data_IF_626335669518
#
_entry.id   IF_626335669518
#
_cell.length_a   1.000
_cell.length_b   1.000
_cell.length_c   1.000
_cell.angle_alpha   90.00
_cell.angle_beta   90.00
_cell.angle_gamma   90.00
#
_symmetry.space_group_name_H-M   'P 1'
#
loop_
_entity.id
_entity.type
_entity.pdbx_description
1 polymer ?
#
# COMPACT_ATOMS: atom_id res chain seq x y z
N UNK A 1 -18.47 -38.77 53.91
CA UNK A 1 -16.67 -38.44 53.81
C UNK A 1 -16.73 -39.69 52.59
N UNK A 2 -16.64 -39.44 50.83
CA UNK A 2 -16.60 -40.01 50.16
C UNK A 2 -15.77 -39.31 48.73
N UNK A 3 -14.68 -40.42 48.50
CA UNK A 3 -13.32 -39.80 47.83
C UNK A 3 -13.53 -39.23 46.47
N UNK A 4 -12.32 -38.07 46.35
CA UNK A 4 -11.87 -37.48 45.23
C UNK A 4 -11.30 -38.36 44.30
N UNK A 5 -12.02 -39.60 43.45
CA UNK A 5 -11.14 -40.58 42.90
C UNK A 5 -11.11 -41.08 41.38
N UNK A 6 -11.93 -40.29 40.82
CA UNK A 6 -12.67 -40.20 39.72
C UNK A 6 -12.03 -39.43 38.28
N UNK A 7 -10.80 -38.23 38.38
CA UNK A 7 -10.23 -37.40 37.55
C UNK A 7 -9.16 -38.17 36.62
N UNK A 8 -8.62 -38.86 37.40
CA UNK A 8 -7.38 -39.25 37.44
C UNK A 8 -6.67 -40.61 36.14
N UNK A 9 -7.80 -41.11 35.38
CA UNK A 9 -8.13 -42.15 34.36
C UNK A 9 -8.62 -41.53 33.14
N UNK A 10 -8.61 -40.36 32.82
CA UNK A 10 -8.81 -39.68 31.56
C UNK A 10 -7.38 -39.15 30.97
N UNK A 11 -6.89 -39.25 31.09
CA UNK A 11 -5.39 -38.10 30.77
C UNK A 11 -4.61 -39.49 30.08
N UNK A 12 -4.26 -40.51 30.22
CA UNK A 12 -3.58 -42.09 29.73
C UNK A 12 -3.70 -42.03 28.62
N UNK A 13 -4.37 -41.24 27.61
CA UNK A 13 -4.20 -41.88 25.73
C UNK A 13 -4.88 -40.61 24.80
N UNK A 14 -3.65 -39.89 24.62
CA UNK A 14 -2.65 -39.61 23.65
C UNK A 14 -1.25 -39.06 23.66
N UNK A 15 -0.41 -40.72 24.16
CA UNK A 15 0.84 -40.25 23.64
C UNK A 15 0.93 -40.70 22.34
N UNK A 16 1.27 -39.65 21.13
CA UNK A 16 1.58 -39.51 19.99
C UNK A 16 2.64 -39.12 19.87
N UNK A 17 4.08 -40.01 19.72
CA UNK A 17 5.26 -40.23 20.02
C UNK A 17 5.64 -39.78 18.41
N UNK A 18 5.45 -38.39 17.63
CA UNK A 18 5.77 -37.63 16.23
C UNK A 18 6.95 -36.47 16.47
N UNK A 19 8.21 -36.62 15.60
CA UNK A 19 9.44 -35.92 15.60
C UNK A 19 8.94 -34.54 15.27
N UNK A 20 7.64 -33.85 14.75
CA UNK A 20 7.22 -32.59 14.42
C UNK A 20 6.22 -32.22 15.00
N UNK A 21 6.02 -32.65 16.65
CA UNK A 21 4.97 -31.44 17.12
C UNK A 21 5.74 -30.27 17.79
N UNK A 22 5.77 -29.49 17.04
CA UNK A 22 6.23 -27.68 17.55
C UNK A 22 5.39 -27.58 18.45
N UNK A 23 5.88 -27.40 19.83
CA UNK A 23 4.97 -27.07 20.99
C UNK A 23 4.78 -25.01 20.60
N UNK A 24 3.87 -24.53 19.94
CA UNK A 24 3.55 -23.37 19.68
C UNK A 24 3.46 -22.50 20.78
N UNK A 25 2.98 -23.11 21.35
CA UNK A 25 3.33 -22.26 23.29
C UNK A 25 4.88 -22.05 23.51
N UNK A 26 5.91 -22.44 23.46
CA UNK A 26 7.41 -22.68 23.70
C UNK A 26 8.35 -22.07 22.54
N UNK A 27 7.48 -21.30 21.69
CA UNK A 27 8.72 -19.67 21.04
C UNK A 27 9.15 -19.65 22.41
N UNK A 28 10.40 -19.32 22.70
CA UNK A 28 10.94 -18.28 23.51
C UNK A 28 11.03 -16.83 22.41
N UNK A 29 10.21 -16.45 22.50
CA UNK A 29 10.27 -14.79 21.76
C UNK A 29 11.71 -14.31 21.65
N UNK A 30 12.32 -14.21 20.78
CA UNK A 30 13.22 -13.18 20.46
C UNK A 30 13.46 -12.17 21.45
N UNK A 31 13.27 -12.12 22.76
CA UNK A 31 13.47 -10.70 23.57
C UNK A 31 14.01 -9.50 23.22
N UNK A 32 14.71 -9.59 22.11
CA UNK A 32 15.13 -8.47 21.16
C UNK A 32 14.05 -7.80 20.49
N UNK A 33 13.49 -6.38 20.52
CA UNK A 33 12.98 -5.78 20.16
C UNK A 33 13.70 -6.03 18.13
N UNK A 34 12.79 -6.34 17.22
CA UNK A 34 12.94 -6.05 16.08
C UNK A 34 12.85 -5.17 15.42
N UNK A 35 13.82 -4.41 14.18
CA UNK A 35 13.42 -3.91 13.44
C UNK A 35 12.66 -4.10 12.22
N UNK A 36 11.72 -3.37 12.64
CA UNK A 36 9.86 -3.14 11.32
C UNK A 36 10.57 -3.42 9.73
N UNK A 37 11.41 -2.66 9.54
CA UNK A 37 12.19 -2.41 8.33
C UNK A 37 12.43 -4.10 7.48
N UNK A 38 13.19 -4.45 8.40
CA UNK A 38 14.18 -5.29 8.02
C UNK A 38 13.64 -6.98 8.61
N UNK A 39 13.31 -6.82 9.84
CA UNK A 39 13.04 -7.88 10.97
C UNK A 39 14.19 -8.33 11.21
N UNK A 40 15.43 -8.17 11.84
CA UNK A 40 16.66 -7.97 12.57
C UNK A 40 16.42 -7.43 13.45
N UNK A 41 17.41 -8.56 14.58
CA UNK A 41 17.26 -8.27 15.84
C UNK A 41 18.33 -5.98 16.35
N UNK A 42 17.16 -5.55 16.79
CA UNK A 42 17.64 -4.12 17.22
C UNK A 42 18.94 -4.33 17.25
N UNK A 43 19.68 -5.02 18.15
CA UNK A 43 20.97 -5.11 18.48
C UNK A 43 21.96 -5.33 17.84
N UNK A 44 21.99 -5.69 16.38
CA UNK A 44 23.28 -6.26 15.36
C UNK A 44 23.71 -4.63 14.50
N UNK A 45 22.94 -3.27 14.56
CA UNK A 45 23.29 -2.06 13.94
C UNK A 45 23.05 -1.26 14.83
N UNK A 46 23.40 0.14 14.71
CA UNK A 46 23.11 1.52 15.23
C UNK A 46 21.54 1.90 15.03
N UNK A 47 20.59 2.06 16.17
CA UNK A 47 19.69 2.32 16.30
C UNK A 47 19.28 3.72 16.87
N UNK A 48 18.08 4.26 16.01
CA UNK A 48 17.77 5.74 16.61
C UNK A 48 16.02 5.27 16.78
N UNK A 49 15.88 6.07 17.99
CA UNK A 49 14.29 6.28 17.97
C UNK A 49 13.48 7.56 17.80
N UNK A 50 12.59 7.17 17.22
CA UNK A 50 12.10 8.23 16.48
C UNK A 50 11.00 8.94 17.77
N UNK A 51 11.13 10.63 18.13
CA UNK A 51 11.08 11.26 19.34
C UNK A 51 9.47 11.28 19.02
N UNK A 52 8.79 11.09 18.23
CA UNK A 52 7.15 11.35 18.13
C UNK A 52 6.09 10.60 18.28
N UNK A 53 6.73 9.05 18.42
CA UNK A 53 6.23 8.02 18.29
C UNK A 53 7.00 6.52 18.83
N UNK A 54 8.34 6.88 19.32
CA UNK A 54 9.31 5.96 20.14
C UNK A 54 9.64 4.96 19.44
N UNK A 55 9.15 4.39 18.23
CA UNK A 55 9.70 3.48 17.98
C UNK A 55 11.13 3.55 16.95
N UNK A 56 11.59 2.71 17.47
CA UNK A 56 12.87 2.24 17.03
C UNK A 56 13.41 1.49 15.66
N UNK A 57 14.42 1.80 15.04
CA UNK A 57 14.94 1.10 13.44
C UNK A 57 16.27 1.10 13.91
N UNK A 58 16.79 0.45 13.25
CA UNK A 58 18.41 0.44 12.65
C UNK A 58 17.92 1.96 12.17
N UNK A 59 19.45 2.98 12.02
CA UNK A 59 19.72 4.35 11.09
C UNK A 59 19.74 4.06 10.22
N UNK A 60 20.62 3.18 9.31
CA UNK A 60 20.43 2.76 8.24
C UNK A 60 18.94 2.47 7.26
N UNK A 61 18.53 1.88 8.00
CA UNK A 61 16.81 1.61 7.51
C UNK A 61 16.28 2.46 7.53
N UNK A 62 16.24 3.74 8.74
CA UNK A 62 15.25 4.63 8.99
C UNK A 62 15.76 5.69 7.61
N UNK A 63 17.18 5.95 7.69
CA UNK A 63 17.93 6.87 6.77
C UNK A 63 17.26 6.25 5.18
N UNK A 64 16.95 5.28 4.64
CA UNK A 64 16.93 4.31 3.54
C UNK A 64 15.47 4.61 3.46
N UNK A 65 14.35 4.50 4.24
CA UNK A 65 13.10 4.32 3.87
C UNK A 65 12.83 6.33 4.34
N UNK A 66 13.54 7.65 4.65
CA UNK A 66 13.03 8.73 4.20
C UNK A 66 13.41 8.89 3.23
N UNK A 67 14.46 8.24 2.46
CA UNK A 67 15.56 8.84 1.29
C UNK A 67 14.41 7.82 0.01
N UNK A 68 13.81 7.30 0.39
CA UNK A 68 12.37 6.67 -0.33
C UNK A 68 11.23 7.68 -0.68
N UNK A 69 11.48 8.61 0.42
CA UNK A 69 10.40 9.78 -0.22
C UNK A 69 9.37 9.33 0.83
N UNK A 70 9.16 8.66 1.42
CA UNK A 70 8.00 8.44 2.41
C UNK A 70 8.12 9.39 3.80
N UNK A 71 8.02 9.93 4.84
CA UNK A 71 8.53 10.56 5.88
C UNK A 71 8.10 10.32 6.94
N UNK A 72 6.94 9.43 6.56
CA UNK A 72 6.30 8.76 7.60
C UNK A 72 6.75 7.54 8.77
N UNK A 73 6.50 7.22 9.80
CA UNK A 73 6.66 6.33 10.90
C UNK A 73 6.43 4.78 9.96
N UNK A 74 7.30 3.78 9.45
CA UNK A 74 6.83 2.84 9.05
C UNK A 74 6.37 1.91 9.89
N UNK A 75 5.90 2.18 11.07
CA UNK A 75 5.08 1.64 11.95
C UNK A 75 3.88 1.73 12.01
N UNK A 76 3.97 3.44 12.52
CA UNK A 76 2.39 3.64 13.05
C UNK A 76 2.17 4.56 11.92
N UNK A 77 2.75 5.36 11.26
CA UNK A 77 2.73 6.18 9.93
C UNK A 77 2.47 7.70 10.82
N UNK A 78 3.01 7.77 11.54
CA UNK A 78 3.30 9.09 12.05
C UNK A 78 3.80 10.03 11.01
N UNK A 79 3.36 11.38 11.02
CA UNK A 79 4.22 12.25 10.00
C UNK A 79 5.01 13.48 10.61
N UNK A 80 5.27 13.36 11.53
CA UNK A 80 6.13 13.64 12.44
C UNK A 80 6.01 15.70 12.36
N UNK A 81 6.90 16.11 13.36
CA UNK A 81 6.66 17.37 13.41
C UNK A 81 6.93 18.32 12.07
N UNK A 82 7.86 18.26 11.01
CA UNK A 82 7.66 18.97 10.34
C UNK A 82 6.72 19.54 9.07
N UNK A 83 5.54 18.40 9.58
CA UNK A 83 4.76 17.57 8.59
C UNK A 83 3.07 18.66 8.41
N UNK A 84 3.13 19.85 9.12
CA UNK A 84 2.29 20.52 9.22
C UNK A 84 1.21 20.60 8.19
N UNK A 85 1.88 20.93 7.15
CA UNK A 85 1.27 21.36 5.67
C UNK A 85 1.59 19.86 4.54
N UNK A 86 0.00 19.61 4.64
CA UNK A 86 -0.13 17.95 3.96
C UNK A 86 0.16 18.24 2.38
N UNK A 87 0.19 19.79 1.80
CA UNK A 87 0.45 20.23 0.21
C UNK A 87 2.24 19.37 -0.20
N UNK A 88 2.94 19.76 0.78
CA UNK A 88 4.06 19.30 0.69
C UNK A 88 4.76 17.96 -0.38
N UNK A 89 3.93 16.93 0.13
CA UNK A 89 3.97 15.57 -0.55
C UNK A 89 3.97 15.45 -2.22
N UNK A 90 3.26 17.05 -2.77
CA UNK A 90 3.57 16.57 -3.89
C UNK A 90 4.45 17.29 -4.60
N UNK A 91 5.59 18.13 -4.11
CA UNK A 91 6.45 18.84 -4.58
C UNK A 91 7.31 17.87 -4.98
N UNK A 92 7.53 16.85 -3.92
CA UNK A 92 9.40 16.23 -3.98
C UNK A 92 9.52 14.87 -4.17
N UNK A 93 8.89 14.32 -4.91
CA UNK A 93 8.62 12.91 -5.27
C UNK A 93 9.04 13.11 -6.97
N UNK A 94 10.11 13.17 -7.45
CA UNK A 94 10.59 12.98 -8.85
C UNK A 94 9.87 12.23 -9.94
N UNK A 95 8.89 12.57 -10.60
CA UNK A 95 7.75 12.19 -11.84
C UNK A 95 8.29 11.08 -11.87
N UNK A 96 8.95 10.39 -12.07
CA UNK A 96 9.87 8.75 -12.71
C UNK A 96 9.57 8.05 -11.68
N UNK A 97 10.33 7.78 -10.23
CA UNK A 97 10.63 7.72 -9.50
C UNK A 97 9.20 7.05 -8.30
N UNK A 98 8.34 8.25 -8.64
CA UNK A 98 7.03 8.40 -8.09
C UNK A 98 6.34 7.65 -8.44
N UNK A 99 6.74 7.26 -9.70
CA UNK A 99 5.19 6.32 -10.35
C UNK A 99 5.38 4.74 -10.45
N UNK A 100 6.85 4.26 -10.45
CA UNK A 100 6.91 2.79 -9.93
C UNK A 100 6.60 2.23 -8.37
N UNK A 101 7.25 2.93 -7.87
CA UNK A 101 6.41 2.86 -6.27
C UNK A 101 5.10 3.00 -6.44
N UNK A 102 4.53 3.62 -6.65
CA UNK A 102 3.31 4.23 -6.66
C UNK A 102 2.53 2.98 -7.33
N UNK A 103 2.40 2.58 -8.49
CA UNK A 103 2.19 1.40 -9.31
C UNK A 103 2.02 0.36 -8.45
N UNK A 104 3.38 -0.28 -7.85
CA UNK A 104 3.36 -1.46 -6.90
C UNK A 104 2.69 -1.52 -5.84
N UNK A 105 2.69 -0.79 -5.41
CA UNK A 105 2.12 -0.12 -3.43
C UNK A 105 0.57 -0.14 -3.79
N UNK A 106 0.38 0.58 -4.87
CA UNK A 106 -1.25 0.39 -5.64
C UNK A 106 -2.19 -1.10 -5.85
N UNK A 107 -0.69 -2.04 -6.12
CA UNK A 107 -1.42 -3.42 -6.82
C UNK A 107 -1.44 -3.87 -5.48
N UNK A 108 -0.59 -3.71 -4.09
CA UNK A 108 -0.62 -4.58 -3.15
C UNK A 108 -2.00 -3.90 -2.07
N UNK A 109 -1.99 -2.95 -2.27
CA UNK A 109 -3.53 -2.15 -1.25
C UNK A 109 -4.56 -2.85 -2.17
N UNK A 110 -4.53 -3.15 -3.57
CA UNK A 110 -5.69 -3.82 -4.15
C UNK A 110 -5.73 -5.50 -3.75
N UNK A 111 -4.28 -6.40 -3.42
CA UNK A 111 -4.64 -7.14 -2.84
C UNK A 111 -4.96 -7.38 -1.21
N UNK A 112 -4.05 -6.94 -0.86
CA UNK A 112 -4.99 -6.77 0.51
C UNK A 112 -6.36 -6.63 0.97
N UNK A 113 -6.74 -5.32 -0.11
CA UNK A 113 -8.21 -5.49 0.21
C UNK A 113 -9.17 -6.58 -0.39
N UNK A 114 -8.42 -7.27 -1.18
CA UNK A 114 -9.05 -8.66 -1.96
C UNK A 114 -9.22 -9.58 -0.72
N UNK A 115 -7.83 -9.55 0.27
CA UNK A 115 -7.71 -10.79 1.23
C UNK A 115 -8.64 -10.26 2.38
N UNK A 116 -8.93 -9.14 2.61
CA UNK A 116 -9.84 -8.41 3.42
C UNK A 116 -11.51 -8.09 2.72
N UNK A 117 -12.00 -8.82 2.31
CA UNK A 117 -13.07 -8.82 1.41
C UNK A 117 -14.49 -8.45 2.26
N UNK A 118 -14.26 -9.15 3.79
CA UNK A 118 -15.12 -9.56 4.26
C UNK A 118 -15.23 -8.42 5.80
N UNK A 119 -14.06 -7.82 5.86
CA UNK A 119 -13.49 -7.06 7.20
C UNK A 119 -14.19 -5.90 6.90
N UNK A 120 -14.87 -5.72 8.52
CA UNK A 120 -15.75 -4.08 8.30
C UNK A 120 -14.82 -3.52 9.03
N UNK A 121 -13.90 -3.33 8.96
CA UNK A 121 -12.68 -2.12 9.17
C UNK A 121 -13.18 -0.63 7.92
N UNK A 122 -13.75 0.12 8.69
CA UNK A 122 -14.16 1.35 7.89
C UNK A 122 -12.90 2.41 6.80
N UNK A 123 -11.30 1.75 7.32
CA UNK A 123 -10.60 1.87 6.36
C UNK A 123 -10.50 1.00 5.45
N UNK A 124 -10.63 0.08 5.21
CA UNK A 124 -11.33 -1.42 4.17
C UNK A 124 -12.39 -0.65 3.35
N UNK A 125 -13.23 -0.24 4.02
CA UNK A 125 -14.42 0.11 3.18
C UNK A 125 -14.24 1.27 2.62
N UNK A 126 -13.42 2.08 2.74
CA UNK A 126 -13.03 3.29 2.04
C UNK A 126 -11.86 3.33 0.80
N UNK A 127 -11.37 2.64 1.35
CA UNK A 127 -9.86 2.07 -0.04
C UNK A 127 -11.15 1.31 -1.14
N UNK A 128 -11.87 0.15 -0.78
CA UNK A 128 -12.84 -0.34 -1.74
C UNK A 128 -13.66 0.71 -2.38
N UNK A 129 -14.06 1.72 -1.97
CA UNK A 129 -15.36 2.53 -2.13
C UNK A 129 -14.05 3.28 -3.46
N UNK A 130 -12.76 3.73 -3.32
CA UNK A 130 -12.26 4.76 -3.95
C UNK A 130 -11.41 3.53 -5.43
N UNK A 131 -11.87 1.92 -4.83
CA UNK A 131 -10.83 1.39 -6.06
C UNK A 131 -12.52 1.29 -6.95
N UNK A 132 -13.68 1.33 -6.60
CA UNK A 132 -14.55 1.05 -7.57
C UNK A 132 -14.87 2.19 -8.12
N UNK A 133 -14.58 3.80 -7.48
CA UNK A 133 -14.54 4.92 -8.59
C UNK A 133 -13.93 5.14 -9.39
N UNK A 134 -12.31 4.37 -8.99
CA UNK A 134 -11.27 4.83 -10.53
C UNK A 134 -11.80 3.74 -11.57
N UNK A 135 -12.45 2.49 -11.17
CA UNK A 135 -12.96 1.32 -12.34
C UNK A 135 -14.12 2.26 -12.98
N UNK A 136 -14.67 3.04 -12.34
CA UNK A 136 -16.11 4.26 -13.22
C UNK A 136 -15.21 5.28 -13.80
N UNK A 137 -14.31 5.55 -13.77
CA UNK A 137 -13.42 6.80 -13.95
C UNK A 137 -12.32 6.03 -15.59
N UNK A 138 -11.83 4.60 -15.14
CA UNK A 138 -11.01 4.16 -16.44
C UNK A 138 -12.50 3.28 -16.99
N UNK A 139 -13.02 3.29 -16.94
CA UNK A 139 -14.87 3.12 -18.09
C UNK A 139 -14.89 4.26 -18.56
N UNK A 140 -15.13 5.07 -18.23
CA UNK A 140 -15.44 6.51 -19.16
C UNK A 140 -14.22 7.33 -19.78
N UNK A 141 -13.32 6.47 -19.37
CA UNK A 141 -11.89 7.28 -20.10
C UNK A 141 -12.06 5.99 -21.59
N UNK A 142 -12.03 4.76 -21.43
CA UNK A 142 -12.56 4.19 -22.50
C UNK A 142 -13.35 4.19 -23.48
N UNK A 143 -14.84 5.10 -22.60
CA UNK A 143 -15.58 5.43 -23.60
C UNK A 143 -15.50 6.94 -24.38
N UNK A 144 -15.19 7.96 -23.89
CA UNK A 144 -14.49 8.78 -24.42
C UNK A 144 -13.49 8.78 -25.70
N UNK A 145 -12.56 7.60 -25.67
CA UNK A 145 -11.42 7.00 -26.84
C UNK A 145 -11.88 6.63 -27.15
N UNK A 146 -13.20 6.01 -27.29
CA UNK A 146 -13.96 5.29 -28.63
C UNK A 146 -14.84 6.70 -29.25
N UNK A 147 -15.37 7.51 -28.80
CA UNK A 147 -15.81 8.87 -29.00
C UNK A 147 -14.82 9.27 -30.00
N UNK A 148 -14.30 9.40 -29.01
CA UNK A 148 -12.67 10.39 -30.45
C UNK A 148 -12.37 9.11 -31.47
N UNK A 149 -12.49 8.27 -31.46
CA UNK A 149 -11.97 7.21 -32.75
C UNK A 149 -12.96 7.07 -33.87
N UNK A 150 -14.22 7.47 -33.11
CA UNK A 150 -15.69 7.09 -34.61
C UNK A 150 -15.29 8.58 -35.02
N UNK A 151 -15.04 9.70 -34.23
CA UNK A 151 -14.82 10.21 -34.82
C UNK A 151 -14.13 10.98 -35.76
N UNK A 152 -12.82 10.38 -35.08
CA UNK A 152 -11.67 10.29 -36.30
C UNK A 152 -11.52 9.61 -37.66
N UNK A 153 -12.77 8.55 -37.79
CA UNK A 153 -12.95 7.59 -38.59
C UNK A 153 -14.09 8.31 -39.36
N UNK A 154 -15.13 8.32 -38.76
CA UNK A 154 -16.45 9.62 -39.83
C UNK A 154 -15.60 10.82 -40.34
N UNK A 155 -14.40 11.11 -39.61
CA UNK A 155 -13.62 12.42 -40.51
C UNK A 155 -12.89 11.96 -41.59
N UNK A 156 -12.42 10.68 -42.27
CA UNK A 156 -12.12 10.05 -43.33
C UNK A 156 -13.02 9.68 -44.24
N UNK A 157 -14.59 9.79 -43.99
CA UNK A 157 -15.35 9.20 -44.67
C UNK A 157 -15.85 10.24 -45.48
N UNK A 158 -16.25 11.47 -44.37
CA UNK A 158 -17.44 12.46 -44.90
C UNK A 158 -16.57 13.76 -44.93
N UNK A 159 -16.15 14.63 -46.13
CA UNK A 159 -15.94 15.79 -45.71
C UNK A 159 -16.74 16.81 -44.75
N UNK A 160 -15.82 17.13 -43.34
CA UNK A 160 -16.65 18.20 -42.27
C UNK A 160 -15.66 19.69 -42.33
N UNK A 161 -16.82 20.27 -41.65
CA UNK A 161 -16.08 21.98 -41.83
C UNK A 161 -14.84 21.74 -40.68
N UNK A 162 -13.96 21.82 -41.30
CA UNK A 162 -12.44 21.97 -40.60
C UNK A 162 -12.96 22.48 -38.79
N UNK A 163 -13.14 23.38 -38.92
CA UNK A 163 -13.20 24.05 -37.61
C UNK A 163 -14.19 24.03 -36.50
N UNK A 164 -15.17 23.05 -37.04
CA UNK A 164 -16.08 22.07 -35.95
C UNK A 164 -15.50 20.52 -35.23
N UNK A 165 -14.44 20.27 -36.60
CA UNK A 165 -13.76 18.51 -36.38
C UNK A 165 -12.76 19.12 -35.46
N UNK A 166 -12.08 20.14 -35.55
CA UNK A 166 -11.05 20.56 -34.64
C UNK A 166 -11.47 20.89 -33.28
N UNK A 167 -12.49 21.69 -32.99
CA UNK A 167 -13.16 21.96 -31.89
C UNK A 167 -13.70 20.90 -31.02
N UNK A 168 -14.45 19.63 -32.06
CA UNK A 168 -14.76 18.56 -31.22
C UNK A 168 -13.68 17.48 -30.59
N UNK A 169 -12.97 17.57 -31.51
CA UNK A 169 -11.63 16.64 -31.30
C UNK A 169 -10.96 17.27 -30.18
N UNK A 170 -10.76 18.38 -30.09
CA UNK A 170 -10.00 19.29 -28.67
C UNK A 170 -10.77 18.82 -27.72
N UNK A 171 -12.44 18.84 -27.69
CA UNK A 171 -13.50 18.48 -26.88
C UNK A 171 -13.18 17.45 -25.93
N UNK A 172 -12.92 16.10 -26.74
CA UNK A 172 -12.55 14.86 -26.29
C UNK A 172 -11.41 14.92 -25.42
N UNK A 173 -10.17 15.27 -26.46
CA UNK A 173 -8.80 15.11 -26.18
C UNK A 173 -8.62 16.20 -24.48
N UNK A 174 -9.43 17.07 -24.51
CA UNK A 174 -8.92 17.93 -22.87
C UNK A 174 -10.34 16.83 -21.90
N UNK A 175 -11.62 16.47 -22.47
CA UNK A 175 -11.98 15.35 -21.14
C UNK A 175 -11.57 13.94 -20.91
N UNK A 176 -10.54 13.67 -22.24
CA UNK A 176 -9.69 12.63 -21.56
C UNK A 176 -8.41 12.86 -20.91
N UNK A 177 -7.96 13.94 -20.83
CA UNK A 177 -7.48 14.40 -20.13
C UNK A 177 -7.55 14.84 -18.50
N UNK A 178 -8.18 15.24 -18.50
CA UNK A 178 -9.00 15.77 -16.93
C UNK A 178 -9.95 14.26 -16.48
N UNK A 179 -10.16 13.28 -16.90
CA UNK A 179 -10.67 11.68 -16.55
C UNK A 179 -9.13 11.29 -16.08
N UNK A 180 -7.86 11.72 -16.66
CA UNK A 180 -6.59 10.78 -16.22
C UNK A 180 -6.16 11.47 -15.54
N UNK A 181 -6.21 12.72 -15.15
CA UNK A 181 -5.83 13.50 -14.23
C UNK A 181 -6.49 12.98 -12.82
N UNK A 182 -7.88 12.82 -12.67
CA UNK A 182 -8.78 12.64 -11.58
C UNK A 182 -8.46 11.27 -10.95
N UNK A 183 -8.10 9.93 -12.43
CA UNK A 183 -7.55 8.99 -11.99
C UNK A 183 -6.12 8.60 -11.62
N UNK A 184 -5.40 9.45 -11.60
CA UNK A 184 -4.09 10.13 -10.98
C UNK A 184 -4.47 10.18 -9.51
N UNK A 185 -5.05 11.49 -9.46
CA UNK A 185 -5.12 12.05 -8.24
C UNK A 185 -6.04 10.99 -7.01
N UNK A 186 -6.81 10.13 -7.72
CA UNK A 186 -7.68 9.02 -6.56
C UNK A 186 -6.58 8.06 -6.35
N UNK A 187 -5.72 7.54 -7.05
CA UNK A 187 -4.71 6.67 -6.87
C UNK A 187 -3.84 7.25 -6.09
N UNK A 188 -3.19 7.64 -6.12
CA UNK A 188 -2.63 9.15 -5.02
C UNK A 188 -3.17 8.84 -3.72
N UNK A 189 -4.39 9.36 -3.36
CA UNK A 189 -4.76 9.38 -2.03
C UNK A 189 -4.95 8.22 -2.12
N UNK A 190 -5.21 6.76 -2.33
CA UNK A 190 -4.93 5.53 -1.91
C UNK A 190 -3.56 5.42 -1.27
N UNK A 191 -2.53 5.64 -2.15
CA UNK A 191 -0.78 5.45 -2.02
C UNK A 191 -1.20 6.35 -0.56
N UNK A 192 -1.32 7.13 -0.93
CA UNK A 192 -1.12 8.49 0.30
C UNK A 192 -1.24 7.82 1.80
N UNK A 193 -2.47 7.52 1.52
CA UNK A 193 -3.42 7.12 3.16
C UNK A 193 -3.54 6.07 3.46
N UNK A 194 -2.98 5.14 2.68
CA UNK A 194 -2.11 3.68 3.31
C UNK A 194 -0.70 3.57 3.49
N UNK A 195 -0.84 2.76 4.67
CA UNK A 195 0.28 2.61 5.45
C UNK A 195 0.61 1.60 5.20
N UNK A 196 0.55 0.90 4.12
CA UNK A 196 1.72 -0.61 3.72
C UNK A 196 2.47 -0.53 3.39
N UNK A 197 3.60 -0.74 4.12
CA UNK A 197 4.80 -0.45 4.44
C UNK A 197 5.58 -1.46 3.21
N UNK A 198 6.12 -1.06 1.90
CA UNK A 198 6.60 -1.80 1.08
C UNK A 198 8.19 -2.43 1.77
N UNK A 199 7.96 -3.92 2.02
CA UNK A 199 9.36 -4.58 2.92
C UNK A 199 10.46 -4.08 2.19
N UNK A 200 11.09 -3.38 2.43
CA UNK A 200 12.01 -2.63 2.32
C UNK A 200 13.38 -3.80 2.82
N UNK A 201 13.73 -5.11 2.16
CA UNK A 201 14.80 -5.95 2.53
C UNK A 201 16.32 -4.82 2.19
N UNK A 202 16.92 -4.21 3.20
CA UNK A 202 18.41 -3.71 2.86
C UNK A 202 19.72 -5.24 2.94
N UNK A 203 20.01 -4.53 1.81
CA UNK A 203 20.96 -5.90 1.50
C UNK A 203 22.20 -5.09 2.43
N UNK A 204 22.75 -6.09 3.13
CA UNK A 204 23.86 -5.59 3.36
C UNK A 204 24.74 -5.50 2.39
N UNK A 205 25.55 -4.14 2.48
CA UNK A 205 26.62 -3.90 1.46
C UNK A 205 28.10 -4.27 2.49
N UNK A 206 28.84 -5.70 1.84
CA UNK A 206 29.86 -5.67 2.66
C UNK A 206 30.69 -4.81 2.48
N UNK A 207 31.56 -4.21 3.03
CA UNK A 207 32.23 -3.25 3.23
C UNK A 207 33.93 -3.85 3.54
#
# INVERSE_FOLDING_TARGET
MTNLNNLTQALSVLNVTSPTALNILNISAPTGEECMICREELECMPCYTLPECNHIYHTNCLISWFRNGDPRCPYCGNKGINNVNADITRQYTSKYYALQYKTQALCDIKKFIFLKKYDTNKRCLEIRKQFEKIKVLEENYRNESLKLRELQQSLKDTPALFSEAKKNIMSYRSNKWKITKQIRDEKFKIVANSYIIPLIIPRSVEI
#
